data_IF_700171173035
#
_entry.id   IF_700171173035
#
_cell.length_a   1.000
_cell.length_b   1.000
_cell.length_c   1.000
_cell.angle_alpha   90.00
_cell.angle_beta   90.00
_cell.angle_gamma   90.00
#
_symmetry.space_group_name_H-M   'P 1'
#
loop_
_entity.id
_entity.type
_entity.pdbx_description
1 polymer ?
#
# COMPACT_ATOMS: atom_id res chain seq x y z
N UNK A 1 -20.48 -3.76 19.80
CA UNK A 1 -19.30 -3.06 19.30
C UNK A 1 -18.78 -4.43 18.40
N UNK A 2 -19.84 -4.40 17.12
CA UNK A 2 -19.01 -5.55 16.09
C UNK A 2 -18.68 -5.18 14.46
N UNK A 3 -19.12 -3.73 14.31
CA UNK A 3 -19.39 -3.21 12.81
C UNK A 3 -18.86 -3.03 12.09
N UNK A 4 -17.33 -2.32 13.19
CA UNK A 4 -16.51 -1.56 12.61
C UNK A 4 -15.42 -2.05 11.88
N UNK A 5 -15.21 -3.66 12.43
CA UNK A 5 -14.12 -4.68 12.01
C UNK A 5 -14.58 -4.88 10.89
N UNK A 6 -15.35 -4.72 10.50
CA UNK A 6 -15.55 -5.42 9.35
C UNK A 6 -15.55 -4.50 8.04
N UNK A 7 -15.48 -3.26 7.79
CA UNK A 7 -14.98 -2.55 6.97
C UNK A 7 -13.67 -2.34 6.26
N UNK A 8 -12.30 -2.60 7.28
CA UNK A 8 -11.10 -2.97 7.18
C UNK A 8 -10.85 -3.97 6.24
N UNK A 9 -11.68 -5.32 6.66
CA UNK A 9 -11.13 -6.17 6.09
C UNK A 9 -11.80 -6.75 4.74
N UNK A 10 -12.41 -5.91 4.17
CA UNK A 10 -13.22 -5.88 2.98
C UNK A 10 -12.46 -5.11 1.98
N UNK A 11 -12.03 -4.38 2.55
CA UNK A 11 -10.73 -3.53 1.16
C UNK A 11 -9.14 -4.50 1.44
N UNK A 12 -9.20 -4.71 2.53
CA UNK A 12 -8.04 -5.74 2.17
C UNK A 12 -8.18 -7.20 1.09
N UNK A 13 -9.33 -7.27 1.02
CA UNK A 13 -10.19 -8.09 -0.20
C UNK A 13 -10.27 -7.36 -1.81
N UNK A 14 -10.68 -6.33 -1.81
CA UNK A 14 -10.92 -5.73 -2.74
C UNK A 14 -9.46 -5.31 -3.77
N UNK A 15 -8.46 -4.93 -3.03
CA UNK A 15 -7.01 -5.24 -3.65
C UNK A 15 -6.50 -6.54 -4.06
N UNK A 16 -7.42 -7.64 -3.11
CA UNK A 16 -7.14 -9.08 -3.11
C UNK A 16 -7.51 -9.54 -4.26
N UNK A 17 -8.72 -8.85 -4.89
CA UNK A 17 -10.13 -9.66 -5.93
C UNK A 17 -10.31 -8.95 -7.33
N UNK A 18 -9.50 -7.64 -7.43
CA UNK A 18 -9.94 -7.04 -8.63
C UNK A 18 -8.88 -7.64 -10.11
N UNK A 19 -8.60 -9.22 -9.95
CA UNK A 19 -8.26 -9.71 -11.15
C UNK A 19 -9.51 -10.66 -12.18
N UNK A 20 -10.35 -10.07 -12.75
CA UNK A 20 -10.99 -11.07 -13.75
C UNK A 20 -12.06 -9.86 -14.22
N UNK A 21 -11.25 -8.84 -15.24
CA UNK A 21 -11.75 -8.26 -16.48
C UNK A 21 -10.82 -7.93 -17.83
N UNK A 22 -11.87 -8.29 -18.63
CA UNK A 22 -10.60 -7.86 -19.69
C UNK A 22 -10.51 -6.53 -20.46
N UNK A 23 -9.40 -6.14 -19.56
CA UNK A 23 -8.60 -4.61 -19.86
C UNK A 23 -7.72 -4.79 -21.34
N UNK A 24 -8.41 -5.24 -22.26
CA UNK A 24 -7.68 -5.39 -23.47
C UNK A 24 -7.85 -3.57 -24.03
N UNK A 25 -7.40 -2.94 -23.72
CA UNK A 25 -7.39 -1.38 -24.30
C UNK A 25 -6.37 -0.43 -23.60
N UNK A 26 -5.01 -0.71 -22.73
CA UNK A 26 -3.80 0.06 -22.62
C UNK A 26 -2.59 -1.28 -22.44
N UNK A 27 -2.73 -2.31 -23.38
CA UNK A 27 -1.59 -3.12 -23.75
C UNK A 27 -0.91 -2.28 -24.64
N UNK A 28 0.19 -1.15 -24.64
CA UNK A 28 1.54 -1.12 -24.98
C UNK A 28 1.75 0.24 -24.77
N UNK A 29 2.15 1.00 -23.40
CA UNK A 29 3.49 1.77 -22.90
C UNK A 29 3.58 1.28 -21.98
N UNK A 30 4.78 0.83 -21.50
CA UNK A 30 5.45 0.70 -20.38
C UNK A 30 4.97 -0.69 -19.48
N UNK A 31 5.89 -1.20 -19.57
CA UNK A 31 6.53 -2.42 -18.33
C UNK A 31 7.02 -1.26 -17.26
N UNK A 32 6.54 -0.31 -16.71
CA UNK A 32 7.12 0.75 -16.29
C UNK A 32 7.26 0.52 -14.88
N UNK A 33 8.41 1.31 -14.11
CA UNK A 33 8.38 1.35 -12.91
C UNK A 33 7.98 2.44 -11.93
N UNK A 34 6.96 2.95 -11.62
CA UNK A 34 7.08 4.21 -11.05
C UNK A 34 7.24 4.56 -9.61
N UNK A 35 7.48 5.77 -9.26
CA UNK A 35 7.66 6.06 -7.67
C UNK A 35 6.37 6.50 -7.45
N UNK A 36 5.32 6.14 -6.01
CA UNK A 36 4.59 6.84 -5.48
C UNK A 36 4.91 7.22 -4.33
N UNK A 37 4.96 8.28 -4.05
CA UNK A 37 4.97 9.47 -2.44
C UNK A 37 3.73 9.95 -2.13
N UNK A 38 3.23 9.77 -0.74
CA UNK A 38 2.41 10.15 -0.52
C UNK A 38 2.42 10.52 1.20
N UNK A 39 1.68 11.26 1.41
CA UNK A 39 1.68 12.10 3.04
C UNK A 39 0.39 12.61 3.55
N UNK A 40 -0.20 12.07 4.68
CA UNK A 40 -1.56 12.08 5.08
C UNK A 40 -1.81 11.16 6.05
N UNK A 41 -3.25 11.51 6.69
CA UNK A 41 -3.76 10.66 7.98
C UNK A 41 -4.73 9.86 6.75
N UNK A 42 -5.14 8.68 7.79
CA UNK A 42 -6.34 7.78 7.24
C UNK A 42 -5.90 6.55 6.37
N UNK A 43 -6.16 5.72 5.71
CA UNK A 43 -5.33 4.48 5.57
C UNK A 43 -4.58 4.68 3.90
N UNK A 44 -3.40 4.40 3.74
CA UNK A 44 -2.66 3.60 2.91
C UNK A 44 -2.33 2.75 2.30
N UNK A 45 -2.47 2.22 1.54
CA UNK A 45 -2.79 0.28 0.93
C UNK A 45 -1.51 0.13 -0.53
N UNK A 46 -0.69 -0.51 -0.57
CA UNK A 46 0.06 -1.20 -1.87
C UNK A 46 -0.32 -2.34 -1.96
N UNK A 47 -0.25 -2.95 -3.31
CA UNK A 47 0.49 -4.04 -3.39
C UNK A 47 1.19 -4.17 -4.72
N UNK A 48 2.49 -4.80 -4.81
CA UNK A 48 2.62 -4.97 -5.50
C UNK A 48 4.17 -5.30 -5.88
N UNK A 49 4.92 -5.47 -6.77
CA UNK A 49 6.45 -5.47 -6.73
C UNK A 49 7.26 -4.53 -6.89
N UNK A 50 8.55 -4.06 -5.63
CA UNK A 50 9.35 -3.37 -5.50
C UNK A 50 9.55 -3.39 -4.36
N UNK A 51 9.95 -2.01 -3.73
CA UNK A 51 10.57 -1.61 -2.40
C UNK A 51 9.44 -0.77 -2.21
N UNK A 52 8.69 -0.56 -0.97
CA UNK A 52 7.88 0.13 0.04
C UNK A 52 8.20 0.87 1.25
N UNK A 53 8.56 1.97 1.27
CA UNK A 53 8.99 2.68 2.50
C UNK A 53 7.99 2.82 3.03
N UNK A 54 7.28 2.48 4.58
CA UNK A 54 6.05 3.17 5.23
C UNK A 54 6.31 3.56 6.23
N UNK A 55 6.46 5.20 6.95
CA UNK A 55 6.27 5.15 8.17
C UNK A 55 4.84 5.81 9.17
N UNK A 56 4.21 6.03 10.17
CA UNK A 56 3.61 6.82 10.97
C UNK A 56 3.07 5.76 11.73
N UNK A 57 2.22 6.15 12.48
CA UNK A 57 1.33 5.62 13.47
C UNK A 57 0.39 5.37 13.96
N UNK A 58 -0.01 3.74 13.99
CA UNK A 58 -1.63 3.07 13.92
C UNK A 58 -1.17 1.71 13.75
N UNK A 59 -1.89 1.02 12.92
CA UNK A 59 -1.47 -0.29 12.69
C UNK A 59 -1.31 -0.47 10.86
N UNK A 60 -0.30 -1.35 11.34
CA UNK A 60 0.64 -1.83 10.03
C UNK A 60 0.11 -3.26 9.91
N UNK A 61 0.08 -3.49 8.85
CA UNK A 61 -0.24 -4.97 8.01
C UNK A 61 0.67 -5.21 6.78
N UNK A 62 1.28 -6.47 6.66
CA UNK A 62 2.27 -7.00 5.57
C UNK A 62 1.80 -8.24 5.69
N UNK A 63 2.19 -8.65 4.12
CA UNK A 63 1.65 -10.12 3.92
C UNK A 63 2.63 -10.00 2.53
N UNK A 64 3.95 -10.73 2.31
CA UNK A 64 4.26 -11.93 1.64
C UNK A 64 3.33 -12.77 0.57
N UNK A 65 3.17 -13.01 -0.30
CA UNK A 65 2.41 -13.62 -1.37
C UNK A 65 3.27 -14.48 -2.22
N UNK A 66 4.78 -13.94 -2.49
CA UNK A 66 5.71 -14.63 -3.17
C UNK A 66 6.56 -15.90 -2.48
N UNK A 67 6.63 -15.20 -1.27
CA UNK A 67 7.37 -15.87 -0.19
C UNK A 67 9.11 -15.48 -0.25
N UNK A 68 9.20 -14.22 -0.93
CA UNK A 68 10.81 -13.69 -1.16
C UNK A 68 10.94 -12.11 -0.76
N UNK A 69 10.08 -11.66 0.22
CA UNK A 69 9.82 -10.41 0.79
C UNK A 69 11.62 -10.49 1.95
N UNK A 70 11.85 -9.26 1.74
CA UNK A 70 12.93 -8.84 2.95
C UNK A 70 11.82 -7.48 3.85
N UNK A 71 11.77 -8.35 4.64
CA UNK A 71 10.82 -6.81 5.91
C UNK A 71 11.83 -6.42 7.09
N UNK A 72 11.88 -5.13 6.65
CA UNK A 72 12.53 -4.52 8.16
C UNK A 72 11.98 -3.45 8.92
N UNK A 73 11.38 -3.55 9.96
CA UNK A 73 10.79 -2.95 10.70
C UNK A 73 11.28 -1.98 12.05
N UNK A 74 11.12 -1.23 11.77
CA UNK A 74 11.74 -0.19 13.38
C UNK A 74 10.66 0.61 14.14
N UNK A 75 10.91 0.82 15.43
CA UNK A 75 9.67 1.62 15.81
C UNK A 75 9.24 1.06 17.11
N UNK A 76 7.98 1.69 17.46
CA UNK A 76 7.04 0.41 18.80
C UNK A 76 6.02 -0.15 17.87
N UNK A 77 5.57 -0.88 18.58
CA UNK A 77 4.01 -2.19 18.16
C UNK A 77 4.23 -3.73 18.53
N UNK A 78 2.89 -3.99 18.74
CA UNK A 78 2.83 -5.39 19.02
C UNK A 78 2.72 -6.09 17.71
N UNK A 79 3.75 -6.85 17.20
CA UNK A 79 3.95 -8.14 16.35
C UNK A 79 3.73 -9.42 16.96
N UNK A 80 2.37 -9.05 15.91
CA UNK A 80 1.57 -10.43 15.72
C UNK A 80 1.14 -10.98 14.35
N UNK A 81 1.29 -12.40 14.30
CA UNK A 81 1.15 -12.90 12.86
C UNK A 81 0.00 -14.29 12.92
N UNK A 82 -0.77 -14.09 11.89
CA UNK A 82 -2.26 -14.65 11.48
C UNK A 82 -1.99 -15.98 10.82
N UNK A 83 -2.60 -16.94 11.28
CA UNK A 83 -3.02 -17.84 9.85
C UNK A 83 -3.78 -17.48 8.87
N UNK A 84 -2.76 -17.75 7.70
CA UNK A 84 -2.52 -16.57 6.13
C UNK A 84 -1.78 -16.13 5.74
N UNK A 85 -0.39 -15.57 6.52
CA UNK A 85 0.43 -15.18 6.38
C UNK A 85 0.99 -13.61 6.54
N UNK A 86 -0.13 -13.25 7.03
CA UNK A 86 -0.48 -11.70 7.68
C UNK A 86 0.19 -11.40 8.81
N UNK A 87 1.27 -10.70 8.52
CA UNK A 87 2.06 -10.07 9.97
C UNK A 87 1.39 -8.11 10.00
N UNK A 88 1.46 -8.13 11.49
CA UNK A 88 0.38 -6.99 11.85
C UNK A 88 1.24 -6.13 12.95
N UNK A 89 1.04 -5.18 12.78
CA UNK A 89 1.77 -4.52 14.44
C UNK A 89 1.01 -3.76 14.77
N UNK A 90 0.40 -4.02 16.09
CA UNK A 90 -0.65 -2.81 16.44
C UNK A 90 -0.47 -2.35 17.67
N UNK A 91 -0.66 -0.78 17.40
CA UNK A 91 0.51 0.50 17.94
C UNK A 91 1.23 0.74 17.85
N UNK A 92 1.15 0.37 16.22
CA UNK A 92 2.73 1.07 15.07
C UNK A 92 2.85 2.19 16.05
N UNK A 93 4.36 2.74 15.77
CA UNK A 93 4.87 4.33 15.97
C UNK A 93 6.16 4.04 15.21
N UNK A 94 6.72 4.16 13.92
CA UNK A 94 7.87 3.49 13.08
C UNK A 94 8.19 3.81 11.76
N UNK A 95 8.95 2.88 11.50
CA UNK A 95 9.25 2.99 9.88
C UNK A 95 9.08 1.31 9.76
N UNK A 96 8.19 1.18 8.41
CA UNK A 96 8.86 -0.17 7.71
C UNK A 96 9.17 -0.23 6.06
N UNK A 97 10.59 -0.73 6.16
CA UNK A 97 11.30 -1.01 4.65
C UNK A 97 10.75 -2.64 4.06
N UNK A 98 10.18 -2.71 2.88
CA UNK A 98 9.60 -3.79 2.16
C UNK A 98 9.90 -3.83 0.84
N UNK A 99 10.43 -5.32 0.58
CA UNK A 99 11.24 -5.26 -0.51
C UNK A 99 10.94 -6.88 -1.09
N UNK A 100 10.59 -6.83 -2.48
CA UNK A 100 9.97 -8.51 -2.95
C UNK A 100 8.58 -8.21 -4.12
N UNK A 101 7.97 -9.21 -4.73
CA UNK A 101 7.19 -9.51 -5.45
C UNK A 101 5.86 -10.26 -4.30
N UNK A 102 4.93 -9.76 -5.54
CA UNK A 102 3.66 -9.85 -4.98
C UNK A 102 3.33 -9.15 -3.25
N UNK A 103 3.91 -8.26 -2.75
CA UNK A 103 3.96 -7.92 -1.72
C UNK A 103 2.71 -7.18 -1.01
N UNK A 104 1.86 -6.98 0.17
CA UNK A 104 0.77 -6.22 0.55
C UNK A 104 1.60 -5.33 1.36
N UNK A 105 1.30 -4.37 1.32
CA UNK A 105 1.53 -3.53 2.89
C UNK A 105 0.15 -2.21 3.21
N UNK A 106 -0.48 -2.02 4.20
CA UNK A 106 -1.16 -1.25 4.62
C UNK A 106 -0.64 -0.63 5.91
N UNK A 107 -0.96 1.24 6.00
CA UNK A 107 -0.58 1.49 7.34
C UNK A 107 -2.18 2.00 7.50
N UNK A 108 -2.89 1.96 8.52
CA UNK A 108 -3.48 2.82 8.84
C UNK A 108 -3.48 3.52 10.42
N UNK A 109 -3.54 4.68 10.19
CA UNK A 109 -3.14 5.99 10.92
C UNK A 109 -3.23 7.15 11.16
N UNK A 110 -1.98 7.69 11.75
CA UNK A 110 -1.95 9.66 11.36
C UNK A 110 -0.59 9.82 10.69
N UNK A 111 0.24 10.93 10.24
CA UNK A 111 1.54 11.39 10.14
C UNK A 111 1.85 9.96 9.43
N UNK A 112 1.00 9.79 8.01
CA UNK A 112 1.46 8.54 6.80
C UNK A 112 2.35 9.14 6.21
N UNK A 113 3.80 8.75 5.91
CA UNK A 113 4.63 9.03 5.00
C UNK A 113 5.02 7.63 4.12
N UNK A 114 4.93 7.46 3.03
CA UNK A 114 4.53 6.60 1.79
C UNK A 114 5.81 6.85 0.83
N UNK A 115 6.90 6.21 0.36
CA UNK A 115 7.52 5.82 -0.68
C UNK A 115 7.40 4.78 -1.45
N UNK A 116 6.79 4.32 -2.42
CA UNK A 116 7.24 3.31 -2.94
C UNK A 116 7.70 3.10 -4.38
N UNK A 117 8.80 2.15 -4.90
CA UNK A 117 9.33 2.41 -6.37
C UNK A 117 9.27 1.21 -7.06
N UNK A 118 8.22 0.67 -7.90
CA UNK A 118 7.82 -0.68 -8.94
C UNK A 118 6.73 -0.68 -9.74
N UNK A 119 6.01 -1.65 -9.22
CA UNK A 119 4.87 -1.85 -10.27
C UNK A 119 3.67 -2.53 -9.08
N UNK A 120 2.80 -2.23 -9.29
CA UNK A 120 1.01 -2.44 -8.84
C UNK A 120 0.22 -1.55 -8.26
N UNK A 121 -0.66 -1.47 -7.58
CA UNK A 121 -1.76 -0.91 -7.23
C UNK A 121 -1.60 -0.30 -5.90
N UNK A 122 -2.55 1.21 -5.96
CA UNK A 122 -2.24 1.55 -4.47
C UNK A 122 -3.99 2.23 -4.10
N UNK A 123 -3.89 2.46 -2.73
CA UNK A 123 -5.70 2.87 -2.52
C UNK A 123 -5.01 3.91 -1.25
N UNK A 124 -5.46 4.85 -1.46
CA UNK A 124 -5.21 6.32 -0.25
C UNK A 124 -6.78 6.58 0.01
N UNK A 125 -7.21 6.49 1.13
CA UNK A 125 -8.32 6.76 1.75
C UNK A 125 -8.14 7.95 2.97
N UNK A 126 -8.31 8.95 3.44
CA UNK A 126 -8.19 9.95 4.34
C UNK A 126 -8.11 11.30 3.68
N UNK A 127 -7.31 11.98 4.68
CA UNK A 127 -6.63 13.54 3.82
C UNK A 127 -5.70 13.30 4.24
N UNK A 128 -4.83 13.68 2.80
CA UNK A 128 -3.14 14.11 2.44
C UNK A 128 -3.11 14.26 0.74
N UNK A 129 -2.01 14.22 0.28
CA UNK A 129 -1.89 14.08 -0.60
C UNK A 129 -0.72 13.03 -1.47
N UNK A 130 -0.95 12.88 -2.88
CA UNK A 130 0.03 12.09 -2.96
C UNK A 130 0.60 12.30 -4.70
N UNK A 131 1.61 11.61 -4.89
CA UNK A 131 1.88 12.21 -6.59
C UNK A 131 3.03 10.71 -6.80
N UNK A 132 2.88 10.48 -8.60
CA UNK A 132 3.23 8.95 -9.04
C UNK A 132 4.18 9.70 -10.13
N UNK A 133 5.38 9.42 -10.09
CA UNK A 133 5.98 9.68 -11.28
C UNK A 133 6.87 8.39 -11.80
N UNK A 134 7.40 9.04 -13.27
CA UNK A 134 7.75 8.07 -13.89
C UNK A 134 9.46 7.45 -13.25
N UNK A 135 9.92 6.64 -14.10
CA UNK A 135 11.63 7.09 -14.25
C UNK A 135 12.10 7.28 -14.16
N UNK A 136 12.06 8.69 -14.86
CA UNK A 136 12.69 10.31 -15.26
C UNK A 136 12.26 10.64 -14.61
N UNK A 137 11.65 10.89 -13.37
CA UNK A 137 11.02 11.98 -11.88
C UNK A 137 9.83 12.95 -12.67
N UNK A 138 9.29 12.54 -14.11
CA UNK A 138 8.02 13.03 -14.60
C UNK A 138 6.83 12.89 -14.06
N UNK A 139 6.40 13.89 -13.45
CA UNK A 139 5.07 13.75 -12.18
C UNK A 139 4.10 13.34 -13.22
N UNK A 140 3.49 12.27 -13.41
CA UNK A 140 2.36 11.58 -13.96
C UNK A 140 0.84 11.28 -13.69
N UNK A 141 1.23 11.70 -12.42
CA UNK A 141 -0.09 11.53 -11.27
C UNK A 141 -0.28 12.56 -10.09
N UNK A 142 -1.10 13.28 -9.54
CA UNK A 142 -1.15 13.79 -8.36
C UNK A 142 -2.55 13.70 -7.87
N UNK A 143 -2.99 14.02 -6.54
CA UNK A 143 -3.83 14.35 -6.02
C UNK A 143 -4.24 14.32 -4.73
N UNK A 144 -5.32 14.15 -3.84
CA UNK A 144 -5.61 14.21 -2.98
C UNK A 144 -5.90 12.95 -2.22
N UNK A 145 -5.95 12.08 -1.42
CA UNK A 145 -6.97 11.38 -0.28
C UNK A 145 -8.23 11.52 -0.44
N UNK A 146 -9.12 11.03 -0.60
CA UNK A 146 -10.33 10.84 -0.77
C UNK A 146 -10.94 9.80 0.35
N UNK A 147 -12.12 10.55 0.65
CA UNK A 147 -13.00 9.51 1.37
C UNK A 147 -13.77 8.28 1.05
N UNK A 148 -13.03 8.06 -0.34
CA UNK A 148 -13.98 7.19 -1.27
C UNK A 148 -12.56 6.32 -1.55
N UNK A 149 -12.89 4.99 -1.22
CA UNK A 149 -11.51 4.09 -1.40
C UNK A 149 -11.53 4.40 -3.18
N UNK A 150 -10.36 4.43 -3.67
CA UNK A 150 -10.35 4.35 -5.17
C UNK A 150 -9.05 3.05 -5.64
N UNK A 151 -8.93 2.23 -6.21
CA UNK A 151 -7.98 1.83 -6.04
C UNK A 151 -7.04 2.12 -7.90
N UNK A 152 -6.11 2.88 -7.58
CA UNK A 152 -4.95 3.24 -8.73
C UNK A 152 -3.94 2.69 -8.78
N UNK A 153 -3.41 2.16 -10.09
CA UNK A 153 -2.45 1.53 -10.81
C UNK A 153 -1.31 2.19 -10.60
N UNK A 154 -0.12 1.90 -10.76
CA UNK A 154 1.10 2.40 -10.79
C UNK A 154 1.83 2.65 -12.46
N UNK A 155 2.19 3.49 -12.92
CA UNK A 155 2.40 3.45 -14.14
C UNK A 155 3.58 2.83 -14.44
#
# INVERSE_FOLDING_TARGET
>A
MRKKAWLIAAIILVVGMALAGPQAALARQGGGTGTLTASGDGLAGLRGDGTIVISGAGVLWIRDHAGDASIEVSGQGVRRESPGGWIRYIGFDGEATVSGSAVTVALSGVNIDLEATGTGHFVLRGQGEYSVSGPDGTVLLEGTWTEEARVIELP
#
